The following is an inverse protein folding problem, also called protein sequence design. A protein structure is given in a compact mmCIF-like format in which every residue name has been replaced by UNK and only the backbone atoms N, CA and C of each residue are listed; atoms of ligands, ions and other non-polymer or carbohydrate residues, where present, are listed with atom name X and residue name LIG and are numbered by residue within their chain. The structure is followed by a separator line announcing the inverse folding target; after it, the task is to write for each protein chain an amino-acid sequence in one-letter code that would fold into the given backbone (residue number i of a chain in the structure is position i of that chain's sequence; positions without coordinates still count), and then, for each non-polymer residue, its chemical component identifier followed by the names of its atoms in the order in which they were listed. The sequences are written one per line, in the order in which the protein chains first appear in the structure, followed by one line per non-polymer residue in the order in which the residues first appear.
data_IF_785750836642
#
_entry.id   IF_785750836642
#
_cell.length_a   1.000
_cell.length_b   1.000
_cell.length_c   1.000
_cell.angle_alpha   90.00
_cell.angle_beta   90.00
_cell.angle_gamma   90.00
#
_symmetry.space_group_name_H-M   'P 1'
#
loop_
_entity.id
_entity.type
_entity.pdbx_description
1 polymer ?
#
# COMPACT_ATOMS: atom_id res chain seq x y z
N UNK A 1 -2.14 -18.76 27.65
CA UNK A 1 -1.30 -18.12 26.34
C UNK A 1 -2.30 -18.72 25.03
N UNK A 2 -3.02 -18.43 24.32
CA UNK A 2 -4.08 -19.39 23.10
C UNK A 2 -3.10 -19.19 22.52
N UNK A 3 -3.32 -20.36 22.00
CA UNK A 3 -2.88 -21.57 20.87
C UNK A 3 -3.14 -20.70 19.90
N UNK A 4 -2.48 -20.21 19.41
CA UNK A 4 -2.34 -19.18 17.98
C UNK A 4 -2.87 -20.21 16.95
N UNK A 5 -4.17 -20.46 16.81
CA UNK A 5 -4.97 -21.90 15.59
C UNK A 5 -4.70 -21.06 14.29
N UNK A 6 -3.89 -21.40 13.44
CA UNK A 6 -3.00 -21.21 12.12
C UNK A 6 -4.16 -22.37 11.68
N UNK A 7 -5.83 -21.66 11.57
CA UNK A 7 -6.56 -22.44 10.63
C UNK A 7 -6.21 -22.42 9.32
N UNK A 8 -5.61 -23.75 9.10
CA UNK A 8 -5.42 -24.08 7.09
C UNK A 8 -6.46 -23.21 6.81
N UNK A 9 -5.90 -22.29 5.87
CA UNK A 9 -6.76 -21.55 5.04
C UNK A 9 -6.73 -22.68 3.44
N UNK A 10 -7.87 -23.66 3.57
CA UNK A 10 -7.98 -24.26 2.58
C UNK A 10 -8.57 -23.72 1.14
N UNK A 11 -7.48 -23.21 0.43
CA UNK A 11 -8.29 -22.37 -0.99
C UNK A 11 -8.43 -23.66 -1.80
N UNK A 12 -9.52 -23.09 -1.84
CA UNK A 12 -10.20 -24.58 -2.92
C UNK A 12 -9.71 -24.34 -4.27
N UNK A 13 -9.60 -25.16 -5.04
CA UNK A 13 -9.12 -25.17 -6.81
C UNK A 13 -9.90 -24.35 -7.51
N UNK A 14 -10.96 -24.32 -7.36
CA UNK A 14 -11.92 -22.96 -7.74
C UNK A 14 -11.18 -21.83 -7.36
N UNK A 15 -10.97 -21.32 -6.02
CA UNK A 15 -10.80 -20.25 -5.34
C UNK A 15 -9.04 -20.03 -6.57
N UNK A 16 -8.26 -20.78 -6.21
CA UNK A 16 -7.25 -20.84 -6.46
C UNK A 16 -7.23 -20.11 -8.26
N UNK A 17 -7.68 -20.90 -8.80
CA UNK A 17 -7.83 -20.54 -10.43
C UNK A 17 -9.02 -19.49 -10.90
N UNK A 18 -9.47 -18.83 -10.03
CA UNK A 18 -10.31 -17.46 -9.80
C UNK A 18 -9.43 -16.50 -9.53
N UNK A 19 -8.62 -16.48 -8.56
CA UNK A 19 -7.83 -15.27 -8.05
C UNK A 19 -6.08 -15.14 -8.66
N UNK A 20 -5.94 -16.55 -9.14
CA UNK A 20 -4.76 -16.64 -9.50
C UNK A 20 -4.20 -15.24 -10.79
N UNK A 21 -5.11 -15.00 -11.14
CA UNK A 21 -4.54 -14.24 -12.41
C UNK A 21 -4.05 -12.47 -11.62
N UNK A 22 -5.31 -12.26 -10.84
CA UNK A 22 -5.08 -10.93 -10.31
C UNK A 22 -4.37 -10.91 -9.09
N UNK A 23 -3.57 -11.60 -8.24
CA UNK A 23 -2.58 -12.71 -7.31
C UNK A 23 -1.16 -12.19 -8.17
N UNK A 24 -1.50 -12.99 -9.60
CA UNK A 24 -0.32 -12.68 -10.08
C UNK A 24 0.29 -11.20 -10.45
N UNK A 25 -0.58 -10.86 -10.95
CA UNK A 25 -0.47 -8.99 -11.38
C UNK A 25 -0.13 -8.21 -10.13
N UNK A 26 -0.90 -8.26 -9.05
CA UNK A 26 -0.65 -7.82 -8.06
C UNK A 26 0.98 -7.69 -7.32
N UNK A 27 1.15 -9.06 -7.41
CA UNK A 27 2.62 -9.71 -7.06
C UNK A 27 3.64 -8.81 -8.18
N UNK A 28 3.60 -8.87 -9.23
CA UNK A 28 4.63 -8.34 -11.00
C UNK A 28 4.36 -6.70 -9.68
N UNK A 29 3.46 -6.04 -9.74
CA UNK A 29 3.23 -4.34 -9.51
C UNK A 29 4.10 -3.87 -8.34
N UNK A 30 3.74 -4.92 -7.12
CA UNK A 30 4.73 -4.78 -5.68
C UNK A 30 6.23 -5.20 -6.37
N UNK A 31 7.01 -6.24 -7.02
CA UNK A 31 8.13 -6.05 -7.20
C UNK A 31 8.94 -5.47 -8.17
N UNK A 32 8.20 -4.83 -9.41
CA UNK A 32 8.71 -3.53 -10.04
C UNK A 32 8.43 -2.32 -9.37
N UNK A 33 7.56 -2.16 -8.75
CA UNK A 33 7.72 -0.47 -6.97
C UNK A 33 8.90 -1.03 -6.35
N UNK A 34 9.19 -2.10 -5.89
CA UNK A 34 10.55 -2.25 -5.30
C UNK A 34 11.49 -2.33 -5.99
N UNK A 35 12.00 -2.99 -7.10
CA UNK A 35 13.21 -2.79 -7.91
C UNK A 35 13.29 -1.16 -8.44
N UNK A 36 12.06 -0.52 -8.51
CA UNK A 36 12.18 1.20 -9.15
C UNK A 36 12.49 2.01 -8.12
N UNK A 37 11.96 1.59 -6.57
CA UNK A 37 12.49 2.31 -5.60
C UNK A 37 13.50 2.51 -4.98
N UNK A 38 14.56 0.96 -5.06
CA UNK A 38 15.70 0.27 -5.20
C UNK A 38 16.42 1.42 -6.31
N UNK A 39 16.05 1.15 -7.62
CA UNK A 39 16.88 1.62 -8.50
C UNK A 39 17.23 3.44 -8.31
N UNK A 40 15.86 4.44 -8.06
CA UNK A 40 15.64 5.82 -7.42
C UNK A 40 16.24 6.01 -6.17
N UNK A 41 16.94 4.75 -5.06
CA UNK A 41 17.40 5.34 -3.83
C UNK A 41 16.06 5.71 -3.04
N UNK A 42 14.79 5.68 -3.40
CA UNK A 42 14.14 5.94 -2.44
C UNK A 42 14.18 5.33 -1.23
N UNK A 43 13.85 6.56 -0.46
CA UNK A 43 14.42 6.14 1.34
C UNK A 43 13.04 7.17 2.52
N UNK A 44 12.78 5.58 3.25
CA UNK A 44 11.11 6.81 3.89
C UNK A 44 12.40 7.25 5.46
N UNK A 45 12.18 8.36 5.39
CA UNK A 45 12.84 8.75 6.88
C UNK A 45 11.94 8.68 7.58
N UNK A 46 12.48 8.66 9.38
CA UNK A 46 11.69 8.35 10.28
C UNK A 46 10.71 9.53 10.77
N UNK A 47 11.07 10.69 10.29
CA UNK A 47 10.03 11.68 10.19
C UNK A 47 8.60 11.54 9.64
N UNK A 48 8.81 10.94 8.27
CA UNK A 48 7.64 11.00 6.93
C UNK A 48 7.24 9.80 8.03
N UNK A 49 7.83 8.45 8.83
CA UNK A 49 6.97 7.40 9.41
C UNK A 49 6.56 7.60 10.64
N UNK A 50 7.06 8.95 11.32
CA UNK A 50 6.17 9.17 12.40
C UNK A 50 5.19 10.03 12.04
N UNK A 51 4.93 10.99 11.15
CA UNK A 51 4.25 11.97 10.60
C UNK A 51 3.05 10.79 10.19
N UNK A 52 2.88 9.78 9.31
CA UNK A 52 1.91 8.75 9.47
C UNK A 52 1.82 7.99 10.42
N UNK A 53 2.30 7.97 11.12
CA UNK A 53 2.03 7.23 12.76
C UNK A 53 0.83 8.35 13.40
N UNK A 54 1.30 9.57 12.97
CA UNK A 54 0.14 10.38 13.66
C UNK A 54 -1.05 10.66 13.20
N UNK A 55 -1.20 10.42 12.31
CA UNK A 55 -2.05 10.70 11.32
C UNK A 55 -2.90 9.40 11.42
N UNK A 56 -2.53 8.31 11.79
CA UNK A 56 -3.66 6.97 11.71
C UNK A 56 -3.66 7.16 13.37
N UNK A 57 -2.79 7.29 14.17
CA UNK A 57 -3.28 7.37 15.60
C UNK A 57 -4.55 8.71 15.95
N UNK A 58 -4.54 9.75 15.39
CA UNK A 58 -5.28 10.78 15.09
C UNK A 58 -6.39 10.14 14.56
N UNK A 59 -7.14 9.58 13.45
CA UNK A 59 -7.92 8.90 12.53
C UNK A 59 -8.46 7.98 13.41
N UNK A 60 -7.62 7.37 14.34
CA UNK A 60 -8.34 6.14 15.33
C UNK A 60 -8.46 6.92 16.66
N UNK A 61 -9.14 7.83 16.42
CA UNK A 61 -9.43 8.68 18.08
C UNK A 61 -8.60 9.57 18.67
N UNK A 62 -7.51 9.41 18.17
CA UNK A 62 -5.83 10.22 19.72
C UNK A 62 -5.60 9.68 20.26
N UNK A 63 -5.47 8.07 20.04
CA UNK A 63 -4.80 7.45 21.24
C UNK A 63 -2.85 8.03 21.79
N UNK A 64 -2.37 7.70 22.36
CA UNK A 64 -1.11 7.98 22.69
C UNK A 64 -0.39 7.49 21.40
N UNK A 65 0.47 8.11 20.59
CA UNK A 65 0.95 7.96 19.69
C UNK A 65 2.35 6.94 19.64
N UNK A 66 2.70 7.37 20.85
CA UNK A 66 4.21 6.70 21.54
C UNK A 66 4.06 5.05 21.58
N UNK A 67 3.14 5.21 22.42
CA UNK A 67 2.36 3.57 23.23
C UNK A 67 2.11 2.77 21.64
N UNK A 68 1.41 3.33 20.66
CA UNK A 68 0.94 2.41 19.33
C UNK A 68 1.58 2.24 18.65
N UNK A 69 3.14 3.60 18.66
CA UNK A 69 4.21 3.04 17.76
C UNK A 69 4.86 1.71 18.41
N UNK A 70 5.01 1.73 20.04
CA UNK A 70 5.86 0.26 20.87
C UNK A 70 4.72 -1.10 20.82
N UNK A 71 3.94 -0.64 20.39
CA UNK A 71 2.84 -1.55 20.39
C UNK A 71 2.79 -2.34 18.21
N UNK A 72 3.02 -1.46 17.48
CA UNK A 72 3.54 -1.77 16.19
C UNK A 72 4.30 -2.08 15.80
N UNK A 73 5.37 -1.48 16.39
CA UNK A 73 6.90 -2.28 16.25
C UNK A 73 6.79 -3.97 16.38
N UNK A 74 6.27 -4.58 17.45
CA UNK A 74 6.13 -5.79 17.81
C UNK A 74 5.32 -6.50 17.01
N UNK A 75 4.25 -5.80 15.87
CA UNK A 75 3.52 -6.42 15.39
C UNK A 75 3.69 -6.48 14.06
N UNK A 76 5.11 -5.90 13.91
CA UNK A 76 4.92 -5.96 12.22
C UNK A 76 4.54 -4.96 11.51
N UNK A 77 3.68 -4.00 11.74
CA UNK A 77 2.75 -2.52 11.84
C UNK A 77 3.62 -1.81 10.87
N UNK A 78 5.03 -1.78 11.66
CA UNK A 78 5.62 -0.10 11.32
C UNK A 78 6.58 -0.63 9.96
N UNK A 79 6.95 -1.86 9.93
CA UNK A 79 7.67 -2.70 8.75
C UNK A 79 6.61 -2.27 7.14
N UNK A 80 5.47 -2.70 7.94
CA UNK A 80 4.10 -2.61 6.34
C UNK A 80 3.95 -1.16 5.87
N UNK A 81 3.95 -0.40 7.27
CA UNK A 81 3.52 1.06 6.96
C UNK A 81 5.13 1.76 6.02
N UNK A 82 6.44 0.87 6.66
CA UNK A 82 7.20 1.64 5.92
C UNK A 82 7.00 1.27 4.20
N UNK A 83 6.57 0.09 4.38
CA UNK A 83 6.84 -0.57 3.15
C UNK A 83 5.78 0.01 2.37
N UNK A 84 4.50 0.64 2.39
CA UNK A 84 3.84 1.55 1.93
C UNK A 84 3.77 2.45 1.48
N UNK A 85 4.64 3.20 2.57
CA UNK A 85 5.59 5.13 2.35
C UNK A 85 6.41 4.78 1.39
N UNK A 86 7.23 3.82 1.69
CA UNK A 86 8.27 3.47 0.38
C UNK A 86 7.47 3.55 -1.39
N UNK A 87 6.40 2.42 -1.49
CA UNK A 87 5.36 2.04 -2.56
C UNK A 87 5.39 3.57 -3.40
N UNK A 88 4.38 4.06 -2.06
CA UNK A 88 3.54 5.48 -2.91
C UNK A 88 4.96 7.02 -3.30
N UNK A 89 6.22 6.60 -2.32
CA UNK A 89 7.48 7.86 -3.07
C UNK A 89 8.07 7.31 -3.93
N UNK A 90 7.59 5.62 -4.34
CA UNK A 90 8.04 4.78 -5.72
C UNK A 90 7.18 5.77 -6.88
N UNK A 91 6.22 5.43 -6.23
CA UNK A 91 5.53 6.41 -7.69
C UNK A 91 5.07 7.43 -8.53
N UNK A 92 5.04 8.28 -6.84
CA UNK A 92 5.30 9.54 -7.27
C UNK A 92 6.39 9.57 -8.23
N UNK A 93 7.91 9.21 -7.62
CA UNK A 93 9.53 9.42 -8.43
C UNK A 93 8.70 8.77 -10.37
N UNK A 94 8.13 8.14 -10.52
CA UNK A 94 7.69 7.18 -11.45
C UNK A 94 7.01 8.46 -12.63
N UNK A 95 5.91 8.70 -11.62
CA UNK A 95 4.80 9.59 -11.98
C UNK A 95 5.32 11.03 -12.83
N UNK A 96 6.87 11.66 -12.14
CA UNK A 96 7.60 12.69 -12.05
C UNK A 96 8.19 12.28 -13.23
N UNK A 97 8.72 11.16 -13.64
CA UNK A 97 9.60 10.87 -14.94
C UNK A 97 8.96 10.46 -16.14
N UNK A 98 7.49 10.01 -16.08
CA UNK A 98 6.57 9.56 -17.00
C UNK A 98 6.11 10.96 -17.84
N UNK A 99 5.68 11.15 -19.22
CA UNK A 99 5.07 12.04 -19.65
C UNK A 99 3.76 12.17 -19.66
N UNK A 100 3.24 12.64 -18.32
CA UNK A 100 1.84 12.51 -18.26
C UNK A 100 0.81 13.79 -19.19
N UNK A 101 0.03 13.30 -19.95
CA UNK A 101 -0.59 13.36 -21.45
C UNK A 101 -1.87 14.04 -20.36
N UNK A 102 -1.71 15.30 -20.20
CA UNK A 102 -3.35 15.50 -19.45
C UNK A 102 -4.12 15.83 -20.83
N UNK A 103 -5.31 15.17 -21.30
CA UNK A 103 -6.76 15.30 -22.26
C UNK A 103 -7.80 15.67 -21.28
N UNK A 104 -8.43 16.81 -21.92
CA UNK A 104 -9.77 16.92 -21.27
C UNK A 104 -10.67 16.15 -21.82
N UNK A 105 -11.40 15.53 -20.99
CA UNK A 105 -12.51 14.41 -21.25
C UNK A 105 -13.72 15.10 -21.18
N UNK A 106 -14.27 15.74 -22.34
CA UNK A 106 -15.70 16.33 -22.33
C UNK A 106 -16.41 15.46 -21.66
N UNK A 107 -16.88 15.20 -20.71
CA UNK A 107 -17.75 14.91 -19.67
C UNK A 107 -19.20 14.49 -20.36
N UNK A 108 -19.89 15.58 -21.21
CA UNK A 108 -20.73 15.83 -22.00
C UNK A 108 -21.40 14.54 -22.98
N UNK A 109 -20.53 14.01 -23.02
CA UNK A 109 -20.91 13.14 -24.68
C UNK A 109 -21.51 11.69 -24.23
N UNK A 110 -21.60 11.86 -23.26
CA UNK A 110 -22.32 10.59 -22.54
C UNK A 110 -23.18 10.31 -21.59
N UNK A 111 -24.11 11.46 -21.52
CA UNK A 111 -25.50 11.59 -21.54
C UNK A 111 -26.41 10.93 -22.55
N UNK A 112 -26.62 9.95 -22.47
CA UNK A 112 -27.76 9.14 -23.31
C UNK A 112 -29.21 9.80 -22.56
N UNK A 113 -29.83 10.82 -23.43
CA UNK A 113 -31.09 11.12 -23.13
C UNK A 113 -31.85 9.62 -23.07
N UNK A 114 -32.68 9.60 -21.83
CA UNK A 114 -33.46 8.81 -21.79
C UNK A 114 -35.10 9.72 -22.03
#
# INVERSE_FOLDING_TARGET
TDPINEEEVHISDSQSKEHRQSAIELLQQELLLDRLGTTFNIKVDENELNAEINNLVRMMGGADANKMKKEWAKSGVLERLQSRIKRDKTLDAVMEKVQIKEEMVDSTANIDDN
#
